data_IF_408070649190
#
_entry.id   IF_408070649190
#
_cell.length_a   1.000
_cell.length_b   1.000
_cell.length_c   1.000
_cell.angle_alpha   90.00
_cell.angle_beta   90.00
_cell.angle_gamma   90.00
#
_symmetry.space_group_name_H-M   'P 1'
#
loop_
_entity.id
_entity.type
_entity.pdbx_description
1 polymer ?
#
# COMPACT_ATOMS: atom_id res chain seq x y z
N UNK A 1 -22.40 -18.80 -29.05
CA UNK A 1 -22.09 -17.38 -29.49
C UNK A 1 -23.09 -16.39 -28.19
N UNK A 2 -21.92 -15.49 -27.32
CA UNK A 2 -22.73 -15.12 -26.36
C UNK A 2 -23.78 -13.96 -26.69
N UNK A 3 -24.54 -13.44 -26.11
CA UNK A 3 -25.62 -12.26 -27.10
C UNK A 3 -24.74 -11.39 -26.26
N UNK A 4 -25.62 -10.12 -26.40
CA UNK A 4 -24.79 -8.79 -26.24
C UNK A 4 -25.43 -8.41 -24.97
N UNK A 5 -27.20 -9.39 -24.63
CA UNK A 5 -27.27 -8.74 -23.42
C UNK A 5 -26.40 -9.46 -22.16
N UNK A 6 -25.59 -10.83 -22.50
CA UNK A 6 -24.77 -12.05 -21.95
C UNK A 6 -23.52 -11.25 -21.10
N UNK A 7 -23.33 -9.89 -22.49
CA UNK A 7 -22.16 -9.53 -22.21
C UNK A 7 -21.90 -8.16 -21.71
N UNK A 8 -23.31 -7.14 -21.56
CA UNK A 8 -23.85 -6.34 -20.37
C UNK A 8 -24.13 -6.65 -19.20
N UNK A 9 -24.48 -8.06 -18.89
CA UNK A 9 -24.70 -8.62 -17.66
C UNK A 9 -23.25 -8.67 -17.24
N UNK A 10 -21.99 -9.81 -17.79
CA UNK A 10 -21.05 -9.98 -17.18
C UNK A 10 -20.00 -8.97 -16.97
N UNK A 11 -19.85 -7.64 -17.47
CA UNK A 11 -19.68 -6.46 -17.03
C UNK A 11 -20.10 -5.86 -16.46
N UNK A 12 -21.10 -5.96 -15.93
CA UNK A 12 -22.06 -5.37 -14.40
C UNK A 12 -21.64 -5.80 -13.64
N UNK A 13 -21.43 -7.65 -13.65
CA UNK A 13 -21.19 -7.89 -12.63
C UNK A 13 -19.62 -7.90 -12.02
N UNK A 14 -18.55 -7.76 -13.31
CA UNK A 14 -17.58 -7.38 -12.93
C UNK A 14 -17.24 -6.03 -12.44
N UNK A 15 -17.93 -5.03 -12.60
CA UNK A 15 -18.06 -4.21 -11.59
C UNK A 15 -18.32 -4.11 -10.40
N UNK A 16 -19.42 -4.95 -10.17
CA UNK A 16 -19.73 -5.07 -8.66
C UNK A 16 -19.00 -5.93 -7.56
N UNK A 17 -18.35 -6.95 -8.29
CA UNK A 17 -17.10 -7.80 -7.99
C UNK A 17 -16.00 -7.01 -8.02
N UNK A 18 -15.64 -5.83 -8.42
CA UNK A 18 -14.53 -4.91 -8.45
C UNK A 18 -14.61 -4.02 -7.38
N UNK A 19 -15.58 -3.58 -7.13
CA UNK A 19 -16.08 -2.44 -5.74
C UNK A 19 -16.47 -3.36 -4.61
N UNK A 20 -17.11 -4.16 -4.39
CA UNK A 20 -16.74 -5.26 -3.49
C UNK A 20 -15.19 -5.74 -3.16
N UNK A 21 -14.09 -5.80 -4.16
CA UNK A 21 -13.03 -6.27 -3.51
C UNK A 21 -12.09 -5.03 -3.23
N UNK A 22 -12.40 -3.50 -3.37
CA UNK A 22 -11.81 -2.77 -2.92
C UNK A 22 -12.62 -2.14 -1.71
N UNK A 23 -14.04 -2.64 -1.26
CA UNK A 23 -14.17 -2.20 -0.14
C UNK A 23 -13.90 -3.24 0.93
N UNK A 24 -13.75 -4.68 1.24
CA UNK A 24 -12.78 -5.64 1.57
C UNK A 24 -12.27 -5.40 1.85
N UNK A 25 -10.70 -5.03 0.94
CA UNK A 25 -9.04 -4.17 0.83
C UNK A 25 -9.13 -3.43 2.05
N UNK A 26 -9.91 -1.74 2.01
CA UNK A 26 -10.27 -0.68 2.79
C UNK A 26 -10.61 -1.06 4.12
N UNK A 27 -11.57 -2.48 4.36
CA UNK A 27 -11.57 -3.02 5.60
C UNK A 27 -10.80 -3.76 6.35
N UNK A 28 -10.34 -4.82 5.37
CA UNK A 28 -8.67 -5.09 5.67
C UNK A 28 -7.71 -4.17 6.41
N UNK A 29 -7.23 -3.22 5.56
CA UNK A 29 -6.61 -2.49 5.65
C UNK A 29 -7.17 -1.20 7.49
N UNK A 30 -8.14 -1.19 7.39
CA UNK A 30 -8.42 -0.44 8.54
C UNK A 30 -8.68 -1.21 9.69
N UNK A 31 -8.54 -2.29 9.72
CA UNK A 31 -8.94 -3.71 10.93
C UNK A 31 -7.25 -4.09 11.12
N UNK A 32 -6.18 -3.75 10.39
CA UNK A 32 -5.08 -3.79 10.74
C UNK A 32 -4.78 -2.56 11.21
N UNK A 33 -4.66 -1.20 10.85
CA UNK A 33 -4.43 -0.23 11.64
C UNK A 33 -5.38 0.07 13.07
N UNK A 34 -6.51 -0.59 13.21
CA UNK A 34 -7.13 -0.87 14.60
C UNK A 34 -6.35 -1.36 14.91
N UNK A 35 -5.74 -2.73 15.02
CA UNK A 35 -4.76 -3.58 15.50
C UNK A 35 -3.63 -2.87 15.90
N UNK A 36 -2.94 -2.22 15.19
CA UNK A 36 -1.79 -1.96 15.30
C UNK A 36 -1.55 -0.80 16.41
N UNK A 37 -3.17 -0.34 15.91
CA UNK A 37 -3.07 1.36 17.25
C UNK A 37 -3.28 0.39 18.67
N UNK A 38 -4.14 -0.47 18.93
CA UNK A 38 -3.90 -1.72 20.20
C UNK A 38 -2.87 -2.30 20.84
N UNK A 39 -2.22 -2.80 19.83
CA UNK A 39 -0.82 -2.97 20.02
C UNK A 39 0.20 -2.13 20.48
N UNK A 40 0.50 -0.62 19.91
CA UNK A 40 1.06 0.20 20.28
C UNK A 40 0.47 0.68 21.83
N UNK A 41 -1.17 0.79 22.08
CA UNK A 41 -1.25 1.53 23.18
C UNK A 41 -1.16 0.69 24.23
N UNK A 42 -1.84 -0.43 24.05
CA UNK A 42 -1.20 -1.90 24.94
C UNK A 42 0.68 -1.45 25.38
N UNK A 43 1.59 -1.49 24.39
CA UNK A 43 3.12 -1.64 24.37
C UNK A 43 3.23 -0.26 24.98
N UNK A 44 2.81 1.28 25.20
CA UNK A 44 3.18 2.13 25.68
C UNK A 44 2.52 2.53 27.07
N UNK A 45 1.29 1.85 27.17
CA UNK A 45 0.58 1.84 28.97
C UNK A 45 2.03 0.25 29.90
N UNK A 46 2.70 -0.59 29.03
CA UNK A 46 3.24 -1.22 29.30
C UNK A 46 4.63 -1.04 30.16
N UNK A 47 4.77 -0.35 29.21
CA UNK A 47 6.53 0.94 29.16
C UNK A 47 6.43 2.14 30.10
N UNK A 48 5.24 2.56 30.35
CA UNK A 48 5.15 3.57 31.39
C UNK A 48 4.87 2.71 32.82
N UNK A 49 4.44 2.12 32.94
CA UNK A 49 4.12 1.19 34.23
C UNK A 49 5.34 0.96 34.39
N UNK A 50 6.75 0.02 33.72
CA UNK A 50 7.96 0.20 33.61
C UNK A 50 8.88 1.27 34.14
N UNK A 51 8.34 2.69 33.38
CA UNK A 51 9.25 3.33 33.72
C UNK A 51 9.09 4.05 34.84
N UNK A 52 7.07 4.28 35.57
CA UNK A 52 6.84 4.38 36.92
C UNK A 52 7.72 3.57 38.27
N UNK A 53 7.53 2.12 38.10
CA UNK A 53 8.34 1.52 38.51
C UNK A 53 10.05 1.99 38.95
N UNK A 54 10.74 1.85 37.93
CA UNK A 54 12.01 2.52 37.94
C UNK A 54 12.27 3.65 38.25
N UNK A 55 11.39 4.51 38.07
CA UNK A 55 11.65 6.25 39.18
C UNK A 55 11.11 6.07 40.12
N UNK A 56 10.41 4.65 40.68
CA UNK A 56 10.10 4.92 42.46
C UNK A 56 11.05 4.55 43.27
N UNK A 57 12.31 3.39 42.22
CA UNK A 57 13.62 2.86 42.94
C UNK A 57 14.30 3.78 42.76
N UNK A 58 14.46 4.79 42.27
CA UNK A 58 15.61 6.14 42.17
C UNK A 58 15.51 6.44 43.39
N UNK A 59 17.22 6.53 43.93
CA UNK A 59 16.95 6.79 45.60
C UNK A 59 18.32 8.08 45.80
N UNK A 60 18.69 8.31 44.62
CA UNK A 60 19.63 9.42 44.44
C UNK A 60 19.15 10.03 43.39
N UNK A 61 19.35 11.21 43.24
CA UNK A 61 19.50 12.11 42.77
C UNK A 61 19.91 12.31 41.76
N UNK A 62 21.12 12.01 41.32
CA UNK A 62 21.91 11.88 41.06
C UNK A 62 22.41 10.78 39.81
N UNK A 63 21.49 9.79 39.74
CA UNK A 63 21.02 8.73 38.91
C UNK A 63 19.80 9.38 38.02
N UNK A 64 19.29 10.20 38.53
CA UNK A 64 18.36 10.49 37.20
C UNK A 64 18.52 11.25 36.07
N UNK A 65 19.93 11.68 35.60
CA UNK A 65 20.54 11.27 34.21
C UNK A 65 20.33 10.20 33.23
N UNK A 66 21.49 9.10 34.64
CA UNK A 66 20.97 7.96 33.50
C UNK A 66 19.52 7.25 33.63
N UNK A 67 18.83 7.12 34.60
CA UNK A 67 17.59 7.09 34.50
C UNK A 67 16.76 7.59 33.07
N UNK A 68 16.72 9.18 32.85
CA UNK A 68 16.10 9.92 31.73
C UNK A 68 16.69 9.21 30.55
N UNK A 69 18.06 8.85 30.17
CA UNK A 69 18.84 8.66 29.38
C UNK A 69 17.79 7.40 28.63
N UNK A 70 18.23 6.29 29.70
CA UNK A 70 17.70 4.56 29.77
C UNK A 70 16.26 4.60 29.44
N UNK A 71 15.45 5.74 29.93
CA UNK A 71 14.00 5.84 29.49
C UNK A 71 13.38 6.09 27.88
N UNK A 72 14.36 7.37 27.62
CA UNK A 72 13.80 7.72 26.31
C UNK A 72 14.46 7.19 25.59
N UNK A 73 15.21 6.16 24.93
CA UNK A 73 15.93 5.98 23.54
C UNK A 73 15.08 4.83 23.59
N UNK A 74 14.36 3.96 24.51
CA UNK A 74 13.33 2.89 23.95
C UNK A 74 12.08 3.09 23.32
N UNK A 75 11.32 4.83 24.11
CA UNK A 75 10.61 5.54 23.46
C UNK A 75 10.38 6.30 22.27
N UNK A 76 12.30 6.36 21.52
CA UNK A 76 11.96 6.65 19.90
C UNK A 76 12.44 5.51 19.07
N UNK A 77 12.90 4.29 20.09
CA UNK A 77 12.70 3.27 18.61
C UNK A 77 11.37 2.59 18.38
N UNK A 78 10.65 2.44 19.39
CA UNK A 78 9.04 2.15 19.20
C UNK A 78 8.10 2.67 18.63
N UNK A 79 8.85 4.55 18.43
CA UNK A 79 8.01 5.22 17.78
C UNK A 79 8.28 5.19 16.13
N UNK A 80 9.24 4.83 16.23
CA UNK A 80 10.21 4.28 14.83
C UNK A 80 9.76 3.58 14.26
N UNK A 81 9.16 1.83 15.47
CA UNK A 81 9.06 0.68 14.65
C UNK A 81 7.10 1.16 14.45
N UNK A 82 6.61 1.79 15.23
CA UNK A 82 5.41 2.03 15.15
C UNK A 82 5.06 2.88 13.46
N UNK A 83 6.07 3.69 13.85
CA UNK A 83 5.78 4.38 11.83
C UNK A 83 6.13 3.55 10.45
N UNK A 84 7.29 2.41 10.86
CA UNK A 84 6.99 1.73 9.98
C UNK A 84 6.06 0.42 9.74
N UNK A 85 5.22 0.00 10.71
CA UNK A 85 4.14 -0.35 10.67
C UNK A 85 3.23 0.59 10.08
N UNK A 86 3.08 1.43 10.21
CA UNK A 86 1.94 2.09 9.29
C UNK A 86 1.93 2.38 7.89
N UNK A 87 3.32 2.17 7.79
CA UNK A 87 3.87 2.50 6.35
C UNK A 87 3.39 1.09 5.70
N UNK A 88 4.05 -0.13 6.35
CA UNK A 88 3.52 -1.67 5.61
C UNK A 88 2.07 -2.02 5.40
N UNK A 89 1.60 -1.38 6.37
CA UNK A 89 0.04 -1.55 6.13
C UNK A 89 -0.53 -0.49 4.93
N UNK A 90 0.01 0.93 5.00
CA UNK A 90 0.02 1.50 3.75
C UNK A 90 0.43 0.96 2.78
N UNK A 91 1.12 0.24 2.85
CA UNK A 91 2.19 -0.07 1.11
C UNK A 91 1.35 -1.54 0.70
N UNK A 92 0.73 -1.94 1.95
CA UNK A 92 0.27 -3.56 1.80
C UNK A 92 -0.95 -3.29 0.86
N UNK A 93 -1.86 -2.72 1.81
CA UNK A 93 -3.44 -2.05 1.02
C UNK A 93 -3.14 -1.26 -0.62
N UNK A 94 -2.18 -0.52 -0.32
CA UNK A 94 -1.91 0.18 -1.80
C UNK A 94 -1.61 -1.16 -3.00
N UNK A 95 -0.65 -1.85 -2.63
CA UNK A 95 -0.46 -3.14 -3.25
C UNK A 95 -1.93 -3.96 -3.67
N UNK A 96 -2.47 -4.61 -2.58
CA UNK A 96 -3.70 -4.94 -2.88
C UNK A 96 -4.35 -4.45 -3.81
N UNK A 97 -4.72 -2.90 -4.13
CA UNK A 97 -5.76 -2.18 -4.73
C UNK A 97 -5.08 -2.45 -6.29
N UNK A 98 -3.97 -1.99 -6.23
CA UNK A 98 -2.95 -2.04 -7.55
C UNK A 98 -2.94 -3.29 -8.46
N UNK A 99 -3.16 -4.91 -7.96
CA UNK A 99 -3.30 -6.02 -7.79
C UNK A 99 -4.32 -6.19 -8.57
N UNK A 100 -5.87 -6.02 -8.00
CA UNK A 100 -6.74 -6.01 -8.47
C UNK A 100 -6.99 -4.71 -9.69
N UNK A 101 -6.64 -3.59 -9.96
CA UNK A 101 -6.74 -2.72 -10.88
C UNK A 101 -6.07 -3.42 -12.01
N UNK A 102 -4.45 -4.17 -11.74
CA UNK A 102 -3.98 -4.87 -12.48
C UNK A 102 -4.83 -5.70 -13.57
N UNK A 103 -5.59 -6.69 -12.98
CA UNK A 103 -6.32 -7.73 -13.34
C UNK A 103 -7.37 -7.30 -14.01
N UNK A 104 -8.06 -6.14 -13.44
CA UNK A 104 -9.27 -5.73 -14.50
C UNK A 104 -8.91 -5.14 -15.55
N UNK A 105 -7.38 -4.58 -15.72
CA UNK A 105 -7.21 -4.12 -17.40
C UNK A 105 -6.85 -5.03 -18.16
N UNK A 106 -6.32 -6.41 -17.50
CA UNK A 106 -5.55 -7.07 -18.12
C UNK A 106 -7.41 -7.91 -18.94
N UNK A 107 -8.05 -8.02 -18.13
CA UNK A 107 -9.32 -8.46 -18.32
C UNK A 107 -10.07 -7.72 -19.28
N UNK A 108 -10.43 -6.49 -19.44
CA UNK A 108 -10.58 -5.40 -20.23
C UNK A 108 -9.75 -5.83 -21.57
N UNK A 109 -8.45 -5.45 -21.31
CA UNK A 109 -7.85 -5.73 -22.81
C UNK A 109 -8.21 -7.14 -23.44
N UNK A 110 -8.19 -8.21 -23.02
CA UNK A 110 -8.98 -9.17 -23.44
C UNK A 110 -10.33 -8.94 -24.28
N UNK A 111 -11.43 -8.65 -23.34
CA UNK A 111 -12.51 -8.68 -23.71
C UNK A 111 -12.90 -8.05 -24.82
N UNK A 112 -11.95 -6.71 -25.08
CA UNK A 112 -11.82 -5.51 -26.09
C UNK A 112 -10.98 -6.38 -27.57
N UNK A 113 -9.92 -7.19 -27.06
CA UNK A 113 -8.84 -8.12 -28.26
C UNK A 113 -10.44 -9.11 -28.55
N UNK A 114 -11.38 -9.43 -28.05
CA UNK A 114 -12.14 -10.94 -28.22
C UNK A 114 -13.32 -10.09 -29.18
N UNK A 115 -13.88 -8.83 -28.75
CA UNK A 115 -14.49 -8.10 -29.20
C UNK A 115 -14.40 -7.64 -30.43
N UNK A 116 -13.13 -7.25 -30.69
CA UNK A 116 -12.38 -6.82 -32.14
C UNK A 116 -12.64 -7.89 -33.17
N UNK A 117 -11.98 -9.23 -32.74
CA UNK A 117 -11.99 -10.20 -33.38
C UNK A 117 -13.47 -10.46 -33.83
N UNK A 118 -14.30 -10.70 -33.14
CA UNK A 118 -15.51 -10.99 -33.22
C UNK A 118 -16.26 -9.64 -34.76
N UNK A 119 -15.51 -8.37 -34.38
CA UNK A 119 -16.32 -7.41 -35.37
C UNK A 119 -15.34 -7.69 -36.74
N UNK A 120 -14.59 -7.83 -36.79
CA UNK A 120 -13.70 -7.89 -38.15
C UNK A 120 -14.25 -9.29 -38.53
N UNK A 121 -14.46 -10.47 -37.86
CA UNK A 121 -14.73 -11.38 -38.94
C UNK A 121 -16.65 -10.89 -39.42
N UNK A 122 -17.14 -10.21 -38.78
CA UNK A 122 -18.14 -9.63 -39.67
C UNK A 122 -18.40 -8.08 -40.60
N UNK A 123 -17.00 -7.34 -40.26
CA UNK A 123 -17.51 -6.08 -40.79
C UNK A 123 -16.91 -6.43 -42.14
N UNK A 124 -17.83 -5.44 -43.17
CA UNK A 124 -17.64 -5.06 -44.66
C UNK A 124 -15.54 -5.12 -45.36
N UNK A 125 -15.08 -5.35 -46.37
CA UNK A 125 -14.57 -4.75 -47.04
C UNK A 125 -13.85 -3.47 -47.04
N UNK A 126 -12.71 -3.06 -45.92
CA UNK A 126 -12.57 -1.69 -46.12
C UNK A 126 -12.44 -1.16 -44.66
N UNK A 127 -12.81 -1.92 -43.13
CA UNK A 127 -12.31 -1.33 -42.05
C UNK A 127 -11.21 -1.64 -41.30
N UNK A 128 -10.02 -2.18 -41.98
CA UNK A 128 -8.89 -2.37 -41.23
C UNK A 128 -8.36 -1.56 -40.42
N UNK A 129 -8.40 -0.12 -41.43
CA UNK A 129 -7.67 1.12 -40.80
C UNK A 129 -8.71 1.66 -39.25
N UNK A 130 -9.60 1.18 -39.22
CA UNK A 130 -10.57 1.54 -38.00
C UNK A 130 -9.89 0.60 -36.55
N UNK A 131 -9.68 -0.50 -37.14
CA UNK A 131 -9.66 -1.60 -36.28
C UNK A 131 -8.15 -1.21 -35.74
N UNK A 132 -7.54 -1.12 -36.67
CA UNK A 132 -5.76 -0.87 -36.21
C UNK A 132 -5.63 0.39 -35.60
N UNK A 133 -6.12 1.16 -35.92
CA UNK A 133 -6.75 2.54 -34.90
C UNK A 133 -6.61 1.97 -32.80
N UNK A 134 -7.54 1.26 -33.37
CA UNK A 134 -8.21 0.60 -31.97
C UNK A 134 -7.71 -0.41 -31.30
N UNK A 135 -6.96 -1.13 -31.56
CA UNK A 135 -5.82 -1.57 -31.35
C UNK A 135 -4.58 -0.74 -30.97
N UNK A 136 -4.29 0.05 -31.31
CA UNK A 136 -3.11 0.80 -31.05
C UNK A 136 -3.52 1.47 -29.84
N UNK A 137 -4.73 2.17 -30.22
CA UNK A 137 -5.72 3.15 -28.44
C UNK A 137 -5.71 2.33 -27.18
N UNK A 138 -5.55 0.86 -27.34
CA UNK A 138 -5.68 -0.33 -26.61
C UNK A 138 -4.44 -0.63 -25.93
N UNK A 139 -3.57 -0.73 -26.91
CA UNK A 139 -1.95 -0.84 -26.86
C UNK A 139 -1.22 0.38 -25.92
N UNK A 140 -1.54 1.59 -26.14
CA UNK A 140 -1.00 2.78 -25.86
C UNK A 140 -1.73 3.42 -24.31
N UNK A 141 -2.77 2.72 -24.17
CA UNK A 141 -3.46 2.40 -22.43
C UNK A 141 -2.85 1.72 -21.94
N UNK A 142 -2.65 1.14 -22.02
CA UNK A 142 -1.65 -0.14 -21.37
C UNK A 142 -0.45 0.18 -21.26
N UNK A 143 0.32 0.94 -22.00
CA UNK A 143 1.44 1.12 -21.58
C UNK A 143 1.79 2.32 -20.68
N UNK A 144 0.55 3.15 -20.76
CA UNK A 144 0.20 4.39 -19.82
C UNK A 144 0.08 4.06 -18.44
N UNK A 145 -0.89 2.82 -18.49
CA UNK A 145 -0.88 2.09 -17.12
C UNK A 145 0.59 1.54 -16.76
N UNK A 146 1.37 0.98 -17.07
CA UNK A 146 2.58 -0.14 -17.50
C UNK A 146 3.23 1.30 -16.72
N UNK A 147 3.27 2.48 -16.99
CA UNK A 147 4.55 3.69 -16.39
C UNK A 147 4.10 3.91 -15.64
N UNK A 148 2.88 4.39 -14.97
CA UNK A 148 2.14 4.81 -13.82
C UNK A 148 2.21 3.68 -12.80
N UNK A 149 2.05 2.45 -13.22
CA UNK A 149 2.36 1.42 -11.38
C UNK A 149 4.02 1.47 -11.37
N UNK A 150 4.44 1.74 -12.54
CA UNK A 150 5.91 1.19 -12.16
C UNK A 150 6.56 2.72 -11.77
N UNK A 151 5.89 3.99 -11.34
CA UNK A 151 6.42 5.08 -10.93
C UNK A 151 5.79 5.42 -9.79
N UNK A 152 4.66 3.92 -9.19
CA UNK A 152 4.16 3.99 -7.88
C UNK A 152 5.12 3.76 -7.55
N UNK A 153 5.35 1.94 -7.89
CA UNK A 153 6.29 1.07 -6.92
C UNK A 153 7.35 1.89 -6.72
N UNK A 154 8.38 2.89 -7.32
CA UNK A 154 9.44 3.99 -7.46
C UNK A 154 8.86 4.63 -6.45
N UNK A 155 8.34 5.20 -6.58
CA UNK A 155 7.63 6.33 -5.34
C UNK A 155 7.31 5.36 -3.86
N UNK A 156 7.48 4.20 -3.75
CA UNK A 156 6.89 3.83 -2.39
C UNK A 156 8.36 3.24 -2.24
N UNK A 157 9.22 2.85 -2.77
CA UNK A 157 10.96 2.55 -3.17
C UNK A 157 11.49 3.51 -1.99
N UNK A 158 11.35 4.81 -2.93
CA UNK A 158 11.94 5.83 -2.24
C UNK A 158 11.52 6.16 -1.23
N UNK A 159 9.97 6.31 -0.38
CA UNK A 159 9.31 6.52 0.74
C UNK A 159 10.06 5.51 2.05
N UNK A 160 10.34 4.74 1.47
CA UNK A 160 10.90 3.08 2.20
C UNK A 160 12.24 3.88 2.94
N UNK A 161 13.05 3.95 1.47
CA UNK A 161 14.23 4.15 1.94
C UNK A 161 14.86 5.31 2.44
N UNK A 162 14.07 6.14 2.23
CA UNK A 162 14.14 7.44 3.40
C UNK A 162 13.22 7.63 4.64
N UNK A 163 12.62 6.25 4.86
CA UNK A 163 11.87 5.97 6.38
C UNK A 163 13.35 5.66 6.95
N UNK A 164 13.97 4.63 6.33
CA UNK A 164 15.30 4.03 6.83
C UNK A 164 16.44 4.84 6.74
N UNK A 165 16.59 5.52 5.84
CA UNK A 165 17.60 7.09 6.13
C UNK A 165 17.37 7.65 7.48
N UNK A 166 15.90 8.22 7.36
CA UNK A 166 15.77 9.36 8.55
C UNK A 166 15.92 7.93 10.16
N UNK A 167 15.44 6.80 10.10
CA UNK A 167 15.55 6.36 11.00
C UNK A 167 17.31 6.21 11.63
N UNK A 168 18.05 5.70 10.86
CA UNK A 168 19.53 5.54 11.47
C UNK A 168 20.25 6.74 11.37
N UNK A 169 19.61 7.70 10.97
CA UNK A 169 20.31 9.28 11.40
C UNK A 169 19.83 9.64 12.86
N UNK A 170 18.86 8.86 13.23
CA UNK A 170 18.15 9.33 14.53
C UNK A 170 18.89 8.50 15.52
N UNK A 171 19.02 7.42 15.32
CA UNK A 171 20.16 6.23 15.94
C UNK A 171 21.47 7.09 16.22
N UNK A 172 22.42 7.58 15.06
CA UNK A 172 23.23 8.10 14.94
C UNK A 172 23.51 9.26 16.28
N UNK A 173 22.42 10.11 16.16
CA UNK A 173 22.56 11.13 16.51
C UNK A 173 22.28 10.84 18.14
N UNK A 174 21.64 10.20 18.76
CA UNK A 174 21.75 9.87 19.84
C UNK A 174 22.80 9.16 20.80
N UNK A 175 23.63 8.04 19.85
CA UNK A 175 25.28 7.60 20.39
C UNK A 175 26.26 8.66 20.23
N UNK A 176 26.01 9.85 19.44
CA UNK A 176 27.16 11.18 19.20
C UNK A 176 27.12 12.11 20.61
N UNK A 177 25.44 12.46 21.18
CA UNK A 177 25.37 12.75 22.59
C UNK A 177 25.48 12.44 23.95
N UNK A 178 25.92 11.20 23.33
CA UNK A 178 26.33 9.60 24.94
C UNK A 178 27.33 10.03 25.34
N UNK A 179 28.67 10.54 24.13
CA UNK A 179 29.83 10.39 24.18
C UNK A 179 30.65 11.69 24.25
#
# INVERSE_FOLDING_TARGET
MTTVSEQISAFGKAQVETALSFVTIAAEGTEKLFDLQIKNSKAAFDEGLKKAKTLAEVKDFSELPTWTSSTFQPGIDNATAYARSLYEVAAGTQSEINAVLETRIADFSKGVVVALDAALKSAPAGSEPAVAALKSVIGTANTVYESIAKAGKQLAAMTEANLTAAASQAGVATKKKAA
#
